data_IF_397799968899
#
_entry.id   IF_397799968899
#
_cell.length_a   1.000
_cell.length_b   1.000
_cell.length_c   1.000
_cell.angle_alpha   90.00
_cell.angle_beta   90.00
_cell.angle_gamma   90.00
#
_symmetry.space_group_name_H-M   'P 1'
#
loop_
_entity.id
_entity.type
_entity.pdbx_description
1 polymer ?
#
# COMPACT_ATOMS: atom_id res chain seq x y z
N UNK A 1 -15.67 -1.88 22.33
CA UNK A 1 -16.03 -3.14 22.10
C UNK A 1 -16.39 -3.38 20.04
N UNK A 2 -15.36 -3.54 19.23
CA UNK A 2 -15.65 -3.44 18.20
C UNK A 2 -16.56 -4.99 17.37
N UNK A 3 -17.66 -4.42 16.70
CA UNK A 3 -18.01 -5.23 16.11
C UNK A 3 -17.96 -5.57 14.62
N UNK A 4 -17.69 -6.81 14.24
CA UNK A 4 -17.04 -7.21 12.81
C UNK A 4 -18.07 -7.28 11.99
N UNK A 5 -17.84 -6.71 10.56
CA UNK A 5 -18.11 -6.12 9.62
C UNK A 5 -18.86 -7.22 8.54
N UNK A 6 -20.09 -7.20 8.59
CA UNK A 6 -20.54 -8.08 7.50
C UNK A 6 -20.53 -8.25 5.97
N UNK A 7 -19.54 -9.36 5.47
CA UNK A 7 -19.27 -9.63 4.38
C UNK A 7 -20.66 -10.66 3.94
N UNK A 8 -21.80 -10.22 3.10
CA UNK A 8 -22.71 -10.88 2.71
C UNK A 8 -22.48 -11.51 1.15
N UNK A 9 -22.09 -12.54 1.23
CA UNK A 9 -21.96 -13.66 0.08
C UNK A 9 -23.31 -14.37 -0.03
N UNK A 10 -23.40 -14.12 -0.93
CA UNK A 10 -25.29 -15.20 -2.08
C UNK A 10 -24.62 -16.09 -2.76
N UNK A 11 -24.08 -17.08 -2.46
CA UNK A 11 -23.88 -18.16 -3.16
C UNK A 11 -25.70 -18.23 -3.73
N UNK A 12 -25.79 -18.51 -5.09
CA UNK A 12 -26.95 -19.74 -5.55
C UNK A 12 -27.21 -20.70 -5.36
N UNK A 13 -27.85 -21.22 -4.90
CA UNK A 13 -28.43 -22.73 -4.58
C UNK A 13 -29.25 -23.22 -5.92
N UNK A 14 -28.49 -24.20 -7.13
CA UNK A 14 -30.15 -24.72 -7.54
C UNK A 14 -29.78 -26.24 -7.12
N UNK A 15 -31.27 -27.01 -6.69
CA UNK A 15 -31.34 -28.24 -6.28
C UNK A 15 -31.85 -28.69 -7.69
N UNK A 16 -31.17 -30.13 -7.86
CA UNK A 16 -31.70 -30.95 -8.83
C UNK A 16 -31.84 -32.74 -7.26
N UNK A 17 -33.01 -32.77 -7.97
CA UNK A 17 -33.51 -33.93 -6.93
C UNK A 17 -32.88 -35.22 -7.13
N UNK A 18 -32.73 -36.37 -5.96
CA UNK A 18 -32.22 -37.80 -6.07
C UNK A 18 -33.28 -38.99 -5.61
N UNK A 19 -33.15 -39.20 -6.91
CA UNK A 19 -34.07 -40.82 -7.65
C UNK A 19 -33.00 -41.81 -6.47
N UNK A 20 -33.79 -42.18 -4.98
CA UNK A 20 -33.52 -43.17 -4.42
C UNK A 20 -33.66 -44.57 -4.96
N UNK A 21 -32.78 -45.52 -5.57
CA UNK A 21 -32.93 -46.83 -5.38
C UNK A 21 -32.43 -47.24 -4.76
N UNK A 22 -32.42 -48.32 -3.53
CA UNK A 22 -31.98 -49.02 -2.48
C UNK A 22 -31.62 -50.72 -3.17
N UNK A 23 -30.52 -51.02 -3.16
CA UNK A 23 -29.75 -52.39 -3.39
C UNK A 23 -28.56 -52.70 -2.28
N UNK A 24 -28.72 -54.44 -2.29
CA UNK A 24 -27.93 -55.25 -0.68
C UNK A 24 -26.50 -54.77 -0.55
N UNK A 25 -26.36 -55.48 0.70
CA UNK A 25 -25.29 -55.52 1.05
C UNK A 25 -24.05 -56.76 0.34
N UNK A 26 -23.02 -56.09 0.13
CA UNK A 26 -21.62 -57.13 0.16
C UNK A 26 -20.54 -56.95 1.18
N UNK A 27 -20.77 -57.74 1.94
CA UNK A 27 -18.89 -57.60 2.67
C UNK A 27 -17.68 -57.94 2.16
N UNK A 28 -17.45 -56.66 1.80
CA UNK A 28 -15.72 -57.07 1.55
C UNK A 28 -14.91 -55.92 2.16
N UNK A 29 -13.98 -55.75 3.07
CA UNK A 29 -13.25 -55.01 3.56
C UNK A 29 -12.35 -54.80 2.98
N UNK A 30 -12.03 -54.30 1.85
CA UNK A 30 -11.12 -53.64 1.28
C UNK A 30 -10.37 -52.13 1.70
N UNK A 31 -9.25 -52.59 3.05
CA UNK A 31 -8.78 -51.14 3.11
C UNK A 31 -8.46 -50.06 2.00
N UNK A 32 -9.01 -49.29 1.49
CA UNK A 32 -9.07 -48.42 0.59
C UNK A 32 -7.46 -47.68 1.09
N UNK A 33 -6.16 -47.49 0.85
CA UNK A 33 -5.24 -46.72 1.23
C UNK A 33 -5.47 -45.34 1.02
N UNK A 34 -5.73 -44.39 2.28
CA UNK A 34 -5.87 -43.00 2.38
C UNK A 34 -4.82 -42.50 1.92
N UNK A 35 -5.16 -42.05 0.38
CA UNK A 35 -4.53 -40.87 -0.30
C UNK A 35 -4.43 -39.97 0.66
N UNK A 36 -3.50 -39.57 1.11
CA UNK A 36 -3.09 -37.78 1.81
C UNK A 36 -3.54 -37.02 0.28
N UNK A 37 -4.70 -36.69 0.13
CA UNK A 37 -4.78 -35.43 -0.04
C UNK A 37 -3.70 -34.50 0.90
N UNK A 38 -2.72 -33.88 0.09
CA UNK A 38 -1.70 -32.98 0.58
C UNK A 38 -2.93 -31.57 -0.13
N UNK A 39 -3.45 -31.56 1.21
CA UNK A 39 -3.56 -29.84 0.83
C UNK A 39 -2.86 -28.88 1.06
N UNK A 40 -2.55 -28.59 -0.40
CA UNK A 40 -1.47 -27.61 -0.53
C UNK A 40 -2.50 -26.26 0.03
N UNK A 41 -1.64 -25.83 1.17
CA UNK A 41 -1.44 -24.87 1.54
C UNK A 41 -1.14 -23.83 0.20
N UNK A 42 -2.13 -22.68 0.06
CA UNK A 42 -1.68 -21.41 -0.78
C UNK A 42 -0.20 -21.17 -0.76
N UNK A 43 0.51 -22.10 -1.07
CA UNK A 43 2.08 -20.99 -1.38
C UNK A 43 2.74 -19.59 -0.95
N UNK A 44 2.93 -18.97 -0.50
CA UNK A 44 3.20 -17.98 -0.60
C UNK A 44 4.01 -17.84 -1.69
N UNK A 45 4.12 -17.08 -2.43
CA UNK A 45 5.49 -16.16 -3.48
C UNK A 45 5.60 -15.36 -3.29
N UNK A 46 7.00 -14.67 -3.09
CA UNK A 46 7.75 -13.44 -2.63
C UNK A 46 8.62 -13.05 -4.34
N UNK A 47 8.03 -11.31 -4.72
CA UNK A 47 8.31 -11.00 -5.54
C UNK A 47 9.46 -9.93 -5.41
N UNK A 48 10.36 -9.60 -4.21
CA UNK A 48 10.80 -8.53 -3.95
C UNK A 48 12.07 -8.82 -4.13
N UNK A 49 12.36 -9.60 -4.53
CA UNK A 49 13.84 -10.68 -5.29
C UNK A 49 14.00 -10.97 -6.33
N UNK A 50 14.93 -10.84 -7.06
CA UNK A 50 15.23 -10.58 -8.44
C UNK A 50 14.12 -11.82 -9.67
N UNK A 51 13.42 -12.81 -8.46
CA UNK A 51 12.34 -13.39 -9.48
C UNK A 51 11.38 -13.91 -8.11
N UNK A 52 9.93 -14.30 -8.85
CA UNK A 52 9.43 -14.96 -8.09
C UNK A 52 9.76 -16.40 -7.36
N UNK A 53 9.72 -16.00 -5.83
CA UNK A 53 10.43 -17.21 -5.22
C UNK A 53 9.08 -17.68 -4.14
N UNK A 54 9.20 -18.74 -3.53
CA UNK A 54 8.42 -19.49 -2.27
C UNK A 54 9.05 -18.32 -1.41
N UNK A 55 8.42 -18.23 -0.14
CA UNK A 55 9.27 -17.21 0.75
C UNK A 55 9.82 -18.61 1.77
N UNK A 56 9.12 -19.88 1.64
CA UNK A 56 9.52 -20.80 2.54
C UNK A 56 11.36 -21.11 2.03
N UNK A 57 11.87 -20.73 0.46
CA UNK A 57 12.43 -20.72 -0.21
C UNK A 57 13.49 -19.97 -0.36
N UNK A 58 13.01 -18.68 0.74
CA UNK A 58 13.86 -17.46 0.06
C UNK A 58 15.12 -17.28 1.47
N UNK A 59 16.30 -17.10 0.46
CA UNK A 59 17.63 -16.95 1.52
C UNK A 59 17.42 -15.69 2.48
N UNK A 60 16.92 -14.70 2.28
CA UNK A 60 16.46 -13.70 2.67
C UNK A 60 15.60 -13.65 4.04
N UNK A 61 15.51 -12.96 5.09
CA UNK A 61 14.69 -12.36 5.89
C UNK A 61 13.53 -11.71 5.35
N UNK A 62 12.40 -12.35 4.49
CA UNK A 62 10.95 -11.53 4.37
C UNK A 62 9.99 -11.99 5.48
N UNK A 63 9.25 -10.83 5.91
CA UNK A 63 8.26 -10.79 6.40
C UNK A 63 7.21 -11.05 5.40
N UNK A 64 5.82 -11.28 5.21
CA UNK A 64 4.72 -10.95 4.33
C UNK A 64 3.23 -10.94 5.24
N UNK A 65 2.64 -9.96 4.72
CA UNK A 65 1.47 -9.94 5.24
C UNK A 65 0.52 -9.83 4.47
N UNK A 66 -0.33 -10.42 4.78
CA UNK A 66 -1.72 -11.04 3.49
C UNK A 66 -2.96 -10.06 3.39
N UNK A 67 -3.75 -10.02 2.45
CA UNK A 67 -5.00 -9.35 2.31
C UNK A 67 -5.41 -9.94 3.85
N UNK A 68 -5.67 -10.80 4.12
CA UNK A 68 -6.64 -11.21 5.39
C UNK A 68 -5.97 -10.83 6.65
N UNK A 69 -4.73 -10.64 7.05
CA UNK A 69 -3.99 -10.55 7.83
C UNK A 69 -4.43 -9.03 7.92
N UNK A 70 -4.27 -7.74 6.91
CA UNK A 70 -4.43 -6.34 6.80
C UNK A 70 -5.58 -6.11 7.10
N UNK A 71 -7.15 -6.79 6.76
CA UNK A 71 -8.40 -6.77 6.99
C UNK A 71 -8.32 -6.88 8.44
N UNK A 72 -7.98 -7.66 9.02
CA UNK A 72 -7.92 -7.96 10.39
C UNK A 72 -7.95 -7.26 11.24
N UNK A 73 -6.71 -6.06 10.53
CA UNK A 73 -5.93 -5.53 11.73
C UNK A 73 -6.90 -4.08 11.42
N UNK A 74 -7.82 -3.30 12.76
CA UNK A 74 -8.53 -1.68 12.54
C UNK A 74 -7.38 -1.18 12.94
N UNK A 75 -7.18 -0.26 11.84
CA UNK A 75 -5.67 0.69 11.78
C UNK A 75 -6.28 2.02 10.64
N UNK A 76 -5.80 3.24 11.04
CA UNK A 76 -6.47 4.35 10.25
C UNK A 76 -5.42 4.70 9.30
N UNK A 77 -4.08 3.82 9.34
CA UNK A 77 -3.17 3.98 8.28
C UNK A 77 -2.67 2.52 7.50
N UNK A 78 -2.11 2.70 6.73
CA UNK A 78 -1.71 1.17 6.28
C UNK A 78 0.01 0.92 6.85
N UNK A 79 0.41 1.93 7.73
CA UNK A 79 1.70 1.51 8.12
C UNK A 79 1.58 1.07 10.14
N UNK A 80 0.38 1.82 10.18
CA UNK A 80 -0.32 1.40 11.52
C UNK A 80 -0.60 -0.28 11.31
N UNK A 81 -1.09 -0.89 10.24
CA UNK A 81 -1.57 -2.31 10.36
C UNK A 81 -0.20 -3.41 9.73
N UNK A 82 1.00 -2.52 9.79
CA UNK A 82 2.36 -3.80 9.42
C UNK A 82 3.22 -3.39 10.76
N UNK A 83 2.97 -2.00 11.32
CA UNK A 83 3.56 -2.46 12.68
C UNK A 83 3.86 -2.99 13.97
N UNK A 84 2.83 -4.38 13.73
CA UNK A 84 3.12 -5.13 14.07
C UNK A 84 3.56 -6.03 14.19
N UNK A 85 4.89 -6.47 12.72
CA UNK A 85 5.50 -7.29 12.69
C UNK A 85 6.49 -6.99 13.00
N UNK A 86 7.36 -8.78 13.45
CA UNK A 86 8.53 -8.45 14.00
C UNK A 86 9.53 -7.43 13.25
N UNK A 87 10.31 -6.67 13.67
CA UNK A 87 11.16 -5.81 13.90
C UNK A 87 11.11 -4.50 13.08
N UNK A 88 9.41 -4.34 12.80
CA UNK A 88 8.86 -3.41 12.25
C UNK A 88 8.03 -2.66 13.19
N UNK A 89 8.15 -1.09 13.43
CA UNK A 89 7.39 -0.05 14.21
C UNK A 89 6.69 1.28 13.35
N UNK A 90 6.66 2.50 14.16
CA UNK A 90 6.06 3.24 13.24
C UNK A 90 6.52 4.61 14.27
N UNK A 91 6.68 5.72 13.66
CA UNK A 91 6.78 7.06 13.86
C UNK A 91 5.60 7.65 13.44
N UNK A 92 4.54 7.97 14.68
CA UNK A 92 3.14 8.70 14.17
C UNK A 92 3.20 10.13 14.68
N UNK A 93 2.65 11.26 14.56
CA UNK A 93 2.70 12.81 14.53
C UNK A 93 0.95 12.82 14.55
N UNK A 94 0.71 11.71 14.08
CA UNK A 94 -1.28 11.91 14.12
C UNK A 94 -2.05 10.79 13.17
N UNK A 95 -3.29 10.38 13.26
CA UNK A 95 -3.69 10.00 13.22
C UNK A 95 -3.70 9.57 11.16
N UNK A 96 -3.29 10.52 10.36
CA UNK A 96 -3.18 10.31 9.24
C UNK A 96 -1.42 10.27 8.71
N UNK A 97 -0.93 10.70 9.67
CA UNK A 97 0.60 10.79 9.49
C UNK A 97 1.08 9.47 10.30
N UNK A 98 1.90 8.59 9.32
CA UNK A 98 2.82 7.77 9.75
C UNK A 98 3.64 7.26 8.95
N UNK A 99 4.99 6.77 9.38
CA UNK A 99 5.90 6.33 9.20
C UNK A 99 6.50 4.88 9.61
N UNK A 100 6.91 3.95 8.57
CA UNK A 100 7.63 3.36 9.24
C UNK A 100 9.15 2.85 9.61
N UNK A 101 9.48 2.15 10.59
CA UNK A 101 10.86 2.14 11.23
C UNK A 101 10.85 0.57 11.02
N UNK A 102 12.07 0.05 10.60
CA UNK A 102 12.42 -1.56 10.40
C UNK A 102 14.07 -1.31 10.76
N UNK A 103 13.89 -2.05 12.38
CA UNK A 103 15.12 -2.35 13.34
C UNK A 103 15.69 -1.12 13.64
N UNK A 104 14.79 0.05 14.26
CA UNK A 104 14.86 1.07 14.75
C UNK A 104 15.64 2.18 13.65
N UNK A 105 15.49 2.13 12.41
CA UNK A 105 15.79 2.93 11.32
C UNK A 105 14.92 3.41 10.52
N UNK A 106 14.24 4.25 10.63
CA UNK A 106 12.86 5.41 9.41
C UNK A 106 13.55 6.07 8.46
N UNK A 107 12.71 6.98 8.18
CA UNK A 107 12.69 8.07 7.00
C UNK A 107 13.58 7.86 5.89
N UNK A 108 14.23 8.41 5.33
CA UNK A 108 15.21 8.43 3.79
C UNK A 108 15.87 6.67 4.08
N UNK A 109 15.70 6.02 5.12
CA UNK A 109 16.17 4.65 5.28
C UNK A 109 15.83 3.77 5.24
N UNK A 110 14.41 3.79 4.83
CA UNK A 110 13.54 2.58 4.46
C UNK A 110 12.71 3.05 3.08
N UNK A 111 13.18 1.83 2.05
CA UNK A 111 12.75 1.93 0.63
C UNK A 111 11.07 1.91 0.95
N UNK A 112 9.94 2.41 0.04
CA UNK A 112 8.55 2.21 0.08
C UNK A 112 8.34 1.78 -1.30
N UNK A 113 8.18 0.93 -1.97
CA UNK A 113 8.04 0.16 -3.62
C UNK A 113 6.05 0.07 -3.21
N UNK A 114 5.98 0.70 -4.49
CA UNK A 114 4.32 0.01 -4.38
C UNK A 114 3.70 -0.11 -6.19
N UNK A 115 3.36 -1.41 -6.41
CA UNK A 115 3.31 -1.67 -7.45
C UNK A 115 4.36 -1.55 -8.40
N UNK A 116 5.55 -1.90 -7.77
CA UNK A 116 6.78 -2.53 -8.58
C UNK A 116 7.72 -0.69 -8.69
N UNK A 117 7.39 0.18 -8.60
CA UNK A 117 7.76 1.56 -8.52
C UNK A 117 8.21 2.06 -6.92
N UNK A 118 9.39 2.31 -6.80
CA UNK A 118 9.60 3.49 -5.55
C UNK A 118 8.48 4.60 -5.67
N UNK A 119 7.88 4.66 -4.13
CA UNK A 119 7.16 5.63 -3.55
C UNK A 119 7.51 6.86 -3.12
N UNK A 120 7.45 7.83 -4.08
CA UNK A 120 8.30 9.11 -3.41
C UNK A 120 7.33 10.22 -3.25
N UNK A 121 7.23 10.21 -1.59
CA UNK A 121 6.69 11.03 -0.86
C UNK A 121 6.66 12.26 0.01
N UNK A 122 8.03 12.37 -0.71
CA UNK A 122 8.72 13.83 0.45
C UNK A 122 8.74 13.72 2.06
N UNK A 123 8.86 12.53 2.20
CA UNK A 123 9.63 12.07 3.97
C UNK A 123 10.25 12.11 4.78
N UNK A 124 10.47 13.25 4.30
CA UNK A 124 11.48 14.52 5.03
C UNK A 124 11.44 14.84 7.04
N UNK A 125 10.63 15.07 7.44
CA UNK A 125 9.96 16.15 8.45
C UNK A 125 9.20 14.94 9.67
N UNK A 126 9.35 14.78 10.15
CA UNK A 126 7.96 13.86 11.28
C UNK A 126 6.55 13.79 10.86
N UNK A 127 6.47 14.92 10.45
CA UNK A 127 4.89 15.83 10.27
C UNK A 127 4.75 14.77 8.67
N UNK A 128 5.49 14.29 7.92
CA UNK A 128 5.44 13.93 6.69
C UNK A 128 5.20 12.39 6.55
N UNK A 129 3.98 11.61 6.33
CA UNK A 129 3.59 10.03 6.04
C UNK A 129 3.72 9.88 5.06
N UNK A 130 3.51 8.29 4.40
CA UNK A 130 3.35 7.63 4.08
C UNK A 130 2.00 7.91 2.70
N UNK A 131 1.93 7.74 1.12
CA UNK A 131 0.80 8.60 0.83
C UNK A 131 0.52 7.17 -0.13
N UNK A 132 -0.15 5.90 0.56
CA UNK A 132 -0.87 4.68 -0.04
C UNK A 132 -2.11 5.16 0.94
N UNK A 133 -3.30 4.10 -0.19
CA UNK A 133 -4.82 4.01 0.38
C UNK A 133 -4.30 2.19 0.52
N UNK A 134 -4.52 2.59 2.25
CA UNK A 134 -4.85 1.08 2.67
C UNK A 134 -6.02 -0.16 1.53
N UNK A 135 -7.00 0.66 1.27
CA UNK A 135 -8.34 -0.31 0.53
C UNK A 135 -7.07 -0.92 -0.89
N UNK A 136 -6.36 -0.47 -1.54
CA UNK A 136 -5.53 -0.76 -2.42
C UNK A 136 -4.51 -1.82 -2.40
N UNK A 137 -4.19 -2.09 -1.10
CA UNK A 137 -3.43 -2.32 -0.83
C UNK A 137 -4.13 -4.21 -0.62
N UNK A 138 -3.55 -5.14 -1.30
CA UNK A 138 -3.83 -6.44 -1.24
C UNK A 138 -2.81 -7.56 -0.07
N UNK A 139 -1.55 -7.08 -0.23
CA UNK A 139 -0.50 -7.70 -0.05
C UNK A 139 1.14 -6.60 0.68
N UNK A 140 1.62 -7.07 1.43
CA UNK A 140 3.23 -6.51 1.74
C UNK A 140 4.05 -7.59 2.25
N UNK A 141 5.33 -6.70 1.24
CA UNK A 141 6.72 -7.73 1.33
C UNK A 141 7.30 -6.77 2.36
N UNK A 142 8.15 -7.27 3.38
CA UNK A 142 8.42 -6.64 4.27
C UNK A 142 10.15 -7.34 4.13
N UNK A 143 10.90 -6.63 3.29
CA UNK A 143 12.81 -7.12 3.02
C UNK A 143 13.56 -6.51 3.98
N UNK A 144 14.21 -7.34 4.95
CA UNK A 144 15.51 -7.21 5.72
C UNK A 144 16.07 -7.34 5.28
N UNK A 145 17.65 -6.81 5.77
CA UNK A 145 19.14 -7.37 5.64
C UNK A 145 19.42 -6.95 4.03
N UNK A 146 20.55 -7.85 3.37
CA UNK A 146 21.22 -8.15 2.53
C UNK A 146 20.38 -7.45 1.08
N UNK A 147 19.39 -8.21 0.96
CA UNK A 147 18.28 -8.39 -0.10
C UNK A 147 17.70 -6.85 -0.09
N UNK A 148 17.79 -5.97 0.56
CA UNK A 148 17.31 -4.39 0.29
C UNK A 148 18.27 -3.49 -0.63
N UNK A 149 19.33 -3.93 -0.70
CA UNK A 149 20.23 -3.56 -1.51
C UNK A 149 19.99 -3.46 -2.90
N UNK A 150 19.39 -4.06 -3.55
CA UNK A 150 18.68 -4.18 -4.79
C UNK A 150 18.14 -3.08 -4.89
N UNK A 151 17.18 -2.68 -3.75
CA UNK A 151 16.46 -0.92 -3.87
C UNK A 151 17.10 0.06 -3.94
N UNK A 152 18.62 0.24 -3.81
CA UNK A 152 19.80 1.27 -3.95
C UNK A 152 19.83 1.43 -1.93
N UNK A 153 21.18 2.63 -2.18
CA UNK A 153 21.77 3.09 -1.31
C UNK A 153 20.83 3.14 0.14
N UNK A 154 19.67 4.28 0.02
CA UNK A 154 18.44 4.15 1.11
C UNK A 154 17.63 3.36 1.22
N UNK A 155 17.78 1.75 1.06
CA UNK A 155 17.34 0.83 1.45
C UNK A 155 17.94 0.17 2.66
N UNK A 156 18.78 0.86 3.34
CA UNK A 156 19.90 0.29 4.71
C UNK A 156 19.16 -0.34 5.70
N UNK A 157 17.55 0.27 6.16
CA UNK A 157 17.03 -0.62 7.32
C UNK A 157 16.42 -1.48 6.70
N UNK A 158 15.86 -1.72 5.09
CA UNK A 158 15.04 -2.30 4.40
C UNK A 158 14.14 -1.72 3.47
N UNK A 159 13.15 -2.61 3.08
CA UNK A 159 12.15 -2.17 2.06
C UNK A 159 10.74 -2.64 2.60
N UNK A 160 9.80 -2.25 1.69
CA UNK A 160 8.17 -2.50 1.96
C UNK A 160 7.76 -2.33 0.72
N UNK A 161 7.15 -3.35 0.22
CA UNK A 161 6.65 -3.37 -0.93
C UNK A 161 5.59 -4.04 -0.99
N UNK A 162 4.59 -2.85 -1.32
CA UNK A 162 3.29 -3.12 -0.86
C UNK A 162 2.42 -4.00 -2.86
N UNK A 163 1.84 -4.60 -2.49
CA UNK A 163 1.19 -5.39 -3.83
C UNK A 163 -0.63 -4.88 -4.33
N UNK A 164 -0.85 -4.50 -5.17
CA UNK A 164 -2.20 -4.52 -5.27
C UNK A 164 -2.58 -6.17 -5.94
N UNK A 165 -4.28 -5.65 -5.57
CA UNK A 165 -4.71 -7.78 -5.76
C UNK A 165 -4.41 -7.99 -7.06
N UNK A 166 -4.17 -8.94 -7.38
CA UNK A 166 -3.94 -9.45 -8.80
C UNK A 166 -4.98 -9.66 -9.38
N UNK A 167 -4.50 -9.53 -10.80
CA UNK A 167 -5.50 -9.47 -11.89
C UNK A 167 -6.99 -10.79 -11.41
N UNK A 168 -7.79 -10.84 -12.58
CA UNK A 168 -8.39 -12.14 -12.72
C UNK A 168 -8.55 -12.90 -13.77
N UNK A 169 -8.82 -14.09 -13.15
CA UNK A 169 -8.83 -15.08 -14.27
C UNK A 169 -10.14 -14.72 -15.56
N UNK A 170 -9.42 -15.19 -16.70
CA UNK A 170 -10.19 -14.63 -17.83
C UNK A 170 -11.41 -15.06 -17.63
N UNK A 171 -12.69 -14.23 -18.08
CA UNK A 171 -13.77 -14.30 -17.72
C UNK A 171 -14.29 -13.95 -16.01
N UNK A 172 -13.48 -13.71 -15.41
CA UNK A 172 -14.27 -13.46 -13.79
C UNK A 172 -14.11 -12.09 -14.42
N UNK A 173 -15.01 -11.64 -13.07
CA UNK A 173 -15.63 -10.42 -12.59
C UNK A 173 -16.02 -9.95 -10.82
N UNK A 174 -15.93 -9.09 -10.65
CA UNK A 174 -15.34 -8.80 -9.06
C UNK A 174 -16.31 -7.18 -8.86
N UNK A 175 -16.96 -7.41 -8.18
CA UNK A 175 -17.36 -6.01 -7.19
C UNK A 175 -17.48 -6.22 -6.01
N UNK A 176 -16.73 -5.42 -5.50
CA UNK A 176 -16.82 -5.13 -3.77
C UNK A 176 -17.14 -4.26 -3.15
N UNK A 177 -17.86 -3.90 -1.98
CA UNK A 177 -17.94 -2.92 -1.05
C UNK A 177 -17.61 -3.18 0.09
N UNK A 178 -17.00 -1.72 0.37
CA UNK A 178 -16.58 -2.20 2.35
C UNK A 178 -16.83 -0.79 2.87
N UNK A 179 -17.34 -0.81 4.12
CA UNK A 179 -17.46 0.78 5.05
C UNK A 179 -16.58 0.03 6.25
N UNK A 180 -16.62 1.07 7.18
CA UNK A 180 -16.38 0.81 8.54
C UNK A 180 -16.12 2.17 9.32
N UNK A 181 -16.42 1.99 10.76
CA UNK A 181 -16.90 2.87 11.46
C UNK A 181 -16.39 2.60 12.78
N UNK A 182 -15.59 3.82 13.18
CA UNK A 182 -14.57 3.75 14.60
C UNK A 182 -15.15 4.66 15.77
N UNK A 183 -15.68 4.09 16.58
CA UNK A 183 -16.47 5.46 17.64
C UNK A 183 -15.06 6.34 18.59
N UNK A 184 -13.99 6.28 18.44
CA UNK A 184 -13.01 6.73 19.30
C UNK A 184 -12.65 8.30 18.48
N UNK A 185 -12.99 8.59 17.25
CA UNK A 185 -12.46 9.47 16.60
C UNK A 185 -13.60 9.69 15.55
N UNK A 186 -14.43 8.72 15.29
CA UNK A 186 -15.79 8.70 14.03
C UNK A 186 -15.01 8.45 12.82
N UNK A 187 -14.12 8.04 12.64
CA UNK A 187 -13.69 7.21 11.33
C UNK A 187 -14.76 6.71 10.50
N UNK A 188 -15.12 7.44 9.10
CA UNK A 188 -16.30 6.32 8.97
C UNK A 188 -15.30 6.47 7.04
N UNK A 189 -15.34 4.65 7.14
CA UNK A 189 -14.39 4.85 5.76
C UNK A 189 -15.27 3.68 4.31
N UNK A 190 -14.66 4.03 3.62
CA UNK A 190 -15.24 3.36 2.52
C UNK A 190 -14.77 3.10 1.35
N UNK A 191 -15.03 2.09 0.89
CA UNK A 191 -14.54 1.48 -0.75
C UNK A 191 -15.40 0.76 -1.67
N UNK A 192 -15.06 1.23 -2.93
CA UNK A 192 -15.74 0.56 -3.81
C UNK A 192 -14.89 -0.04 -4.76
N UNK A 193 -14.78 -1.28 -5.38
CA UNK A 193 -13.98 -2.01 -6.53
C UNK A 193 -14.73 -2.44 -7.32
N UNK A 194 -14.38 -2.61 -8.60
CA UNK A 194 -15.04 -2.77 -9.49
C UNK A 194 -13.92 -3.23 -10.68
N UNK A 195 -13.45 -5.44 -10.73
CA UNK A 195 -12.40 -5.39 -11.43
C UNK A 195 -13.07 -6.55 -12.53
N UNK A 196 -12.58 -6.84 -13.71
CA UNK A 196 -13.02 -7.66 -14.27
C UNK A 196 -11.38 -8.32 -15.43
N UNK A 197 -11.84 -9.16 -16.36
CA UNK A 197 -11.19 -9.83 -17.37
C UNK A 197 -11.88 -10.18 -18.38
N UNK A 198 -12.09 -9.82 -19.64
CA UNK A 198 -12.58 -10.60 -20.56
C UNK A 198 -11.95 -10.50 -21.92
N UNK A 199 -11.69 -11.52 -22.37
CA UNK A 199 -11.29 -12.10 -23.23
C UNK A 199 -9.44 -11.63 -23.35
N UNK A 200 -9.08 -11.55 -22.61
CA UNK A 200 -7.50 -11.32 -22.14
C UNK A 200 -7.86 -9.12 -21.72
N UNK A 201 -8.80 -8.44 -22.05
CA UNK A 201 -8.87 -7.09 -21.56
C UNK A 201 -9.07 -6.95 -19.83
N UNK A 202 -7.99 -6.18 -18.97
CA UNK A 202 -8.28 -6.03 -17.79
C UNK A 202 -8.54 -4.52 -17.35
N UNK A 203 -9.80 -4.85 -16.81
CA UNK A 203 -9.82 -3.63 -15.69
C UNK A 203 -9.79 -4.27 -14.28
N UNK A 204 -9.48 -2.67 -13.42
CA UNK A 204 -10.02 -2.97 -12.01
C UNK A 204 -10.03 -1.30 -11.53
N UNK A 205 -11.26 -1.03 -10.86
CA UNK A 205 -11.33 0.67 -10.50
C UNK A 205 -11.44 0.70 -9.13
N UNK A 206 -11.05 0.92 -8.64
CA UNK A 206 -11.43 1.70 -7.17
C UNK A 206 -11.39 3.07 -6.77
N UNK A 207 -12.45 2.98 -6.23
CA UNK A 207 -12.76 4.41 -5.69
C UNK A 207 -12.62 4.49 -4.03
N UNK A 208 -12.10 4.70 -2.95
CA UNK A 208 -12.48 4.63 -1.66
C UNK A 208 -11.91 6.33 -0.79
N UNK A 209 -12.33 6.18 0.34
CA UNK A 209 -12.17 7.49 1.39
C UNK A 209 -12.21 6.90 2.61
N UNK A 210 -11.98 7.82 3.28
CA UNK A 210 -12.02 8.10 4.77
C UNK A 210 -12.31 9.21 5.24
N UNK A 211 -12.83 9.76 6.79
CA UNK A 211 -12.78 11.20 7.15
C UNK A 211 -12.57 10.58 8.62
N UNK A 212 -12.15 11.43 9.64
CA UNK A 212 -12.02 11.08 11.09
C UNK A 212 -12.08 12.67 11.74
N UNK A 213 -12.82 13.03 12.60
CA UNK A 213 -12.61 13.88 13.50
C UNK A 213 -11.74 13.77 14.54
N UNK A 214 -11.24 14.67 15.77
CA UNK A 214 -10.01 14.78 16.53
C UNK A 214 -10.37 13.26 17.17
N UNK A 215 -9.59 12.68 17.36
CA UNK A 215 -9.35 11.54 18.55
C UNK A 215 -9.64 11.49 20.07
N UNK A 216 -10.03 10.42 20.67
CA UNK A 216 -9.85 10.66 22.03
C UNK A 216 -9.12 10.14 22.76
N UNK A 217 -8.17 10.61 23.53
CA UNK A 217 -6.93 9.63 24.67
C UNK A 217 -7.57 10.40 26.41
N UNK A 218 -7.06 9.42 27.02
CA UNK A 218 -7.23 9.04 28.31
C UNK A 218 -7.02 10.95 29.29
N UNK A 219 -5.67 11.47 28.79
CA UNK A 219 -5.03 12.49 29.55
C UNK A 219 -5.45 14.00 28.73
N UNK A 220 -5.41 14.08 27.47
CA UNK A 220 -6.02 15.08 26.77
C UNK A 220 -7.70 15.69 26.18
N UNK A 221 -8.15 14.04 26.36
CA UNK A 221 -9.86 14.13 25.97
C UNK A 221 -9.57 14.31 24.34
N UNK A 222 -10.34 14.86 23.91
CA UNK A 222 -9.85 15.37 22.38
C UNK A 222 -8.89 15.75 22.58
N UNK A 223 -8.22 15.04 21.66
CA UNK A 223 -6.89 15.56 20.54
C UNK A 223 -6.66 16.73 19.95
N UNK A 224 -6.52 18.03 19.72
CA UNK A 224 -6.71 19.08 18.62
C UNK A 224 -5.25 19.00 17.16
N UNK A 225 -6.01 19.00 15.90
CA UNK A 225 -5.25 18.94 15.53
C UNK A 225 -5.20 17.79 14.32
N UNK A 226 -6.18 16.20 15.13
CA UNK A 226 -5.75 14.98 14.94
C UNK A 226 -7.26 14.30 13.84
N UNK A 227 -7.99 15.30 13.30
CA UNK A 227 -8.93 15.00 12.09
C UNK A 227 -8.38 14.54 10.72
N UNK A 228 -8.87 14.07 10.14
CA UNK A 228 -7.86 13.71 9.03
C UNK A 228 -9.35 13.78 7.83
N UNK A 229 -9.00 13.67 6.22
CA UNK A 229 -9.69 13.55 4.93
C UNK A 229 -8.78 12.80 4.24
N UNK A 230 -9.49 11.79 3.45
CA UNK A 230 -8.58 10.98 2.41
C UNK A 230 -9.63 10.53 1.68
N UNK A 231 -8.91 11.04 0.27
CA UNK A 231 -9.69 9.80 -0.89
C UNK A 231 -8.47 9.45 -1.51
N UNK A 232 -9.52 8.39 -2.56
CA UNK A 232 -8.15 7.89 -3.39
C UNK A 232 -9.06 7.20 -4.53
N UNK A 233 -8.26 7.17 -5.75
CA UNK A 233 -8.76 6.78 -6.36
C UNK A 233 -8.09 5.90 -7.74
N UNK A 234 -8.10 4.68 -7.91
CA UNK A 234 -7.34 3.76 -8.69
C UNK A 234 -7.70 3.54 -10.03
N UNK A 235 -6.93 3.38 -11.16
CA UNK A 235 -7.49 2.28 -12.43
C UNK A 235 -6.48 1.62 -12.82
N UNK A 236 -6.40 0.22 -12.77
CA UNK A 236 -6.11 -0.55 -13.98
C UNK A 236 -6.43 -0.60 -14.95
N UNK A 237 -6.14 -0.61 -16.40
CA UNK A 237 -6.49 -0.66 -17.89
C UNK A 237 -5.19 -1.69 -18.28
N UNK A 238 -5.90 -3.13 -18.99
CA UNK A 238 -4.60 -3.66 -19.46
C UNK A 238 -4.92 -4.95 -20.69
N UNK A 239 -3.99 -5.11 -20.82
CA UNK A 239 -4.39 -6.46 -21.83
C UNK A 239 -3.54 -7.79 -21.48
N UNK A 240 -3.97 -8.69 -21.19
CA UNK A 240 -3.02 -9.98 -21.04
C UNK A 240 -3.02 -11.16 -22.50
N UNK A 241 -2.35 -11.22 -22.82
CA UNK A 241 -2.26 -11.77 -24.22
C UNK A 241 -1.28 -13.12 -23.86
N UNK A 242 -0.89 -13.82 -25.50
CA UNK A 242 -0.30 -15.25 -25.20
C UNK A 242 1.45 -14.85 -25.02
N UNK A 243 1.88 -13.74 -25.31
CA UNK A 243 3.31 -13.63 -25.19
C UNK A 243 3.47 -12.79 -23.87
N UNK A 244 2.36 -12.33 -22.97
CA UNK A 244 3.03 -11.12 -22.03
C UNK A 244 1.28 -10.77 -21.48
N UNK A 245 1.99 -9.59 -21.04
CA UNK A 245 0.86 -8.39 -20.45
C UNK A 245 1.31 -7.15 -20.56
N UNK A 246 0.66 -6.14 -21.30
CA UNK A 246 0.88 -4.72 -21.27
C UNK A 246 -0.85 -3.95 -20.35
N UNK A 247 -0.03 -3.64 -18.74
CA UNK A 247 -1.20 -3.07 -18.04
C UNK A 247 -0.41 -1.38 -17.71
N UNK A 248 -1.56 -0.64 -17.60
CA UNK A 248 -1.72 0.94 -17.57
C UNK A 248 -2.27 0.88 -15.93
N UNK A 249 -1.60 1.72 -14.77
CA UNK A 249 -2.07 1.75 -13.69
C UNK A 249 -2.36 3.70 -13.28
N UNK A 250 -3.35 3.82 -13.17
CA UNK A 250 -3.38 5.62 -12.66
C UNK A 250 -3.55 5.50 -11.33
N UNK A 251 -3.61 6.00 -10.34
CA UNK A 251 -3.93 6.57 -9.10
C UNK A 251 -3.71 7.85 -8.94
N UNK A 252 -4.93 8.55 -8.47
CA UNK A 252 -4.68 9.61 -7.28
C UNK A 252 -4.87 9.13 -6.04
N UNK A 253 -4.09 10.25 -5.20
CA UNK A 253 -4.22 9.90 -3.87
C UNK A 253 -4.19 11.44 -2.97
N UNK A 254 -5.46 11.50 -2.29
CA UNK A 254 -5.57 12.86 -1.78
C UNK A 254 -5.56 12.87 -0.20
N UNK A 255 -4.84 13.35 0.78
CA UNK A 255 -5.06 13.53 2.03
C UNK A 255 -4.84 14.70 2.53
N UNK A 256 -6.01 14.90 3.73
CA UNK A 256 -5.80 16.60 4.36
C UNK A 256 -5.75 15.98 5.89
N UNK A 257 -4.51 16.00 6.93
CA UNK A 257 -4.57 15.23 8.17
C UNK A 257 -4.02 16.82 8.62
N UNK A 258 -4.73 16.78 9.60
CA UNK A 258 -4.08 17.98 11.04
C UNK A 258 -2.97 17.40 11.72
N UNK A 259 -2.10 19.02 11.95
CA UNK A 259 -1.13 18.35 12.17
C UNK A 259 -1.43 18.80 13.56
N UNK A 260 -0.79 17.46 14.66
CA UNK A 260 -1.09 17.46 16.30
C UNK A 260 0.29 18.55 16.82
N UNK A 261 -0.23 20.15 16.84
CA UNK A 261 0.67 20.93 17.66
C UNK A 261 -0.57 21.75 18.32
N UNK A 262 0.43 22.09 19.50
CA UNK A 262 -0.11 22.98 20.47
C UNK A 262 1.04 23.32 22.18
N UNK A 263 0.60 24.34 22.81
CA UNK A 263 1.43 24.39 24.22
C UNK A 263 0.39 23.87 24.90
N UNK A 264 0.92 23.61 25.86
CA UNK A 264 0.62 23.01 27.40
C UNK A 264 0.36 24.77 27.98
N UNK A 265 -0.32 25.05 28.57
CA UNK A 265 -0.91 25.94 29.35
C UNK A 265 0.12 25.11 31.40
N UNK A 266 1.48 26.33 31.49
CA UNK A 266 2.28 25.84 32.27
C UNK A 266 1.76 25.43 33.48
N UNK A 267 0.71 26.31 34.25
CA UNK A 267 0.00 25.73 35.38
C UNK A 267 -0.97 24.49 35.64
N UNK A 268 -1.52 24.45 34.49
CA UNK A 268 -2.92 23.36 34.88
C UNK A 268 -2.28 22.54 33.86
N UNK A 269 -1.04 22.69 33.37
CA UNK A 269 -0.67 21.19 32.65
C UNK A 269 -1.81 20.54 31.04
N UNK A 270 -2.75 21.37 30.87
CA UNK A 270 -4.10 21.10 29.77
C UNK A 270 -3.22 21.85 28.20
N UNK A 271 -3.64 21.26 27.71
CA UNK A 271 -3.54 21.77 26.33
C UNK A 271 -4.24 22.91 25.73
N UNK A 272 -3.35 23.78 25.53
CA UNK A 272 -4.30 24.96 24.84
C UNK A 272 -4.72 24.53 23.62
N UNK A 273 -6.42 24.97 23.59
CA UNK A 273 -7.25 24.43 22.39
C UNK A 273 -7.87 26.02 21.90
N UNK A 274 -7.98 26.37 20.47
CA UNK A 274 -8.20 27.35 20.35
C UNK A 274 -9.74 27.73 20.19
N UNK A 275 -10.26 28.81 21.04
CA UNK A 275 -11.19 29.27 21.24
C UNK A 275 -12.42 28.71 20.18
N UNK A 276 -13.42 28.22 20.50
CA UNK A 276 -14.62 27.93 19.55
C UNK A 276 -14.43 26.34 18.58
N UNK A 277 -12.93 25.68 19.15
CA UNK A 277 -12.67 24.57 18.55
C UNK A 277 -13.99 23.13 18.59
N UNK A 278 -14.34 23.02 17.36
CA UNK A 278 -15.07 21.67 17.40
C UNK A 278 -14.64 20.23 17.45
N UNK A 279 -14.24 19.69 18.20
CA UNK A 279 -13.44 18.48 18.15
C UNK A 279 -14.10 17.42 17.84
N UNK A 280 -15.66 17.49 17.01
CA UNK A 280 -16.26 16.49 16.52
C UNK A 280 -16.59 17.04 14.75
N UNK A 281 -15.84 17.82 14.49
CA UNK A 281 -16.02 18.70 13.43
C UNK A 281 -14.94 17.82 12.00
N UNK A 282 -15.64 17.36 11.44
CA UNK A 282 -15.45 16.51 10.34
C UNK A 282 -14.26 17.39 9.07
N UNK A 283 -14.52 19.37 9.29
CA UNK A 283 -14.09 19.97 8.58
C UNK A 283 -11.82 20.21 8.22
N UNK A 284 -11.68 20.94 7.93
CA UNK A 284 -10.22 21.10 8.20
C UNK A 284 -10.15 21.39 9.28
N UNK A 285 -9.08 20.94 10.10
CA UNK A 285 -8.50 21.47 11.53
C UNK A 285 -7.53 22.66 10.74
N UNK A 286 -6.58 23.98 11.44
CA UNK A 286 -5.63 24.22 11.39
C UNK A 286 -4.65 24.39 12.94
N UNK A 287 -3.59 24.02 12.45
CA UNK A 287 -2.80 23.67 11.45
C UNK A 287 -3.39 22.23 10.18
N UNK A 288 -3.03 22.16 9.18
CA UNK A 288 -3.13 21.22 8.43
C UNK A 288 -2.46 20.91 7.14
N UNK A 289 -2.13 19.54 6.79
CA UNK A 289 -1.55 19.45 5.26
C UNK A 289 -2.43 19.66 4.16
N UNK A 290 -2.46 19.33 2.96
CA UNK A 290 -2.70 19.13 1.91
C UNK A 290 -1.82 18.33 1.11
N UNK A 291 -2.40 17.64 0.87
CA UNK A 291 -1.04 16.31 -0.75
C UNK A 291 -2.27 15.67 -0.88
N UNK A 292 -1.40 15.70 -2.28
CA UNK A 292 -1.80 16.01 -3.37
C UNK A 292 -0.79 14.40 -4.59
N UNK A 293 -1.08 12.74 -4.65
CA UNK A 293 -0.46 12.30 -4.96
C UNK A 293 -0.95 11.75 -6.44
N UNK A 294 -0.44 11.78 -7.98
CA UNK A 294 -0.48 11.45 -9.04
C UNK A 294 0.63 10.32 -9.31
N UNK A 295 -0.17 9.04 -9.74
CA UNK A 295 0.85 8.16 -10.35
C UNK A 295 0.45 7.71 -11.40
N UNK A 296 1.35 7.12 -12.47
CA UNK A 296 0.51 6.49 -13.61
C UNK A 296 2.23 5.44 -13.71
N UNK A 297 1.51 4.70 -13.88
CA UNK A 297 2.87 3.31 -13.57
C UNK A 297 1.86 1.90 -15.35
N UNK A 298 3.18 2.40 -16.33
CA UNK A 298 3.61 1.14 -17.26
C UNK A 298 4.42 -0.24 -17.33
N UNK A 299 3.48 -0.99 -16.85
CA UNK A 299 4.06 -2.35 -16.49
C UNK A 299 4.31 -3.39 -17.88
N UNK A 300 4.56 -3.56 -18.70
CA UNK A 300 5.10 -4.75 -19.52
C UNK A 300 5.50 -6.00 -19.23
N UNK A 301 5.13 -7.22 -19.72
CA UNK A 301 6.41 -8.30 -19.30
C UNK A 301 6.14 -9.16 -20.68
N UNK A 302 6.98 -9.39 -21.37
CA UNK A 302 7.11 -10.56 -22.59
C UNK A 302 7.98 -11.55 -22.14
N UNK A 303 7.17 -12.63 -22.71
CA UNK A 303 8.14 -14.18 -22.82
C UNK A 303 8.73 -14.24 -24.20
N UNK A 304 10.01 -14.35 -23.88
CA UNK A 304 11.01 -14.42 -25.21
C UNK A 304 11.37 -16.17 -24.58
N UNK A 305 10.62 -17.02 -25.29
CA UNK A 305 11.03 -18.36 -25.08
C UNK A 305 10.06 -18.45 -23.83
N UNK A 306 11.45 -19.41 -22.87
CA UNK A 306 10.77 -19.45 -21.42
C UNK A 306 11.97 -18.95 -20.50
N UNK A 307 12.23 -17.67 -21.19
CA UNK A 307 12.92 -16.54 -20.56
C UNK A 307 12.00 -15.21 -20.75
N UNK A 308 11.81 -14.00 -19.83
CA UNK A 308 10.83 -12.72 -19.34
C UNK A 308 11.64 -11.52 -19.70
N UNK A 309 11.09 -10.63 -20.68
CA UNK A 309 11.58 -9.47 -20.55
C UNK A 309 10.20 -9.01 -19.86
N UNK A 310 10.88 -7.98 -18.47
CA UNK A 310 10.15 -7.03 -18.03
C UNK A 310 10.55 -5.29 -18.00
N UNK A 311 9.26 -4.70 -18.75
CA UNK A 311 9.93 -3.50 -18.24
C UNK A 311 8.94 -2.62 -17.99
N UNK A 312 9.00 -1.42 -16.83
CA UNK A 312 8.53 -0.44 -15.88
C UNK A 312 8.57 0.59 -16.16
N UNK A 313 8.05 1.44 -16.60
CA UNK A 313 8.08 3.37 -16.32
C UNK A 313 6.94 3.54 -15.25
N UNK A 314 7.06 4.72 -14.52
CA UNK A 314 6.18 4.97 -13.92
C UNK A 314 6.79 6.65 -13.49
N UNK A 315 5.45 7.13 -13.79
CA UNK A 315 5.81 8.96 -13.42
C UNK A 315 4.54 9.27 -12.23
N UNK A 316 5.70 9.79 -11.06
CA UNK A 316 4.60 10.32 -9.87
C UNK A 316 4.58 11.96 -9.57
N UNK A 317 3.82 12.68 -8.99
CA UNK A 317 3.67 14.06 -9.08
C UNK A 317 3.15 13.98 -7.59
N UNK A 318 4.23 14.27 -6.67
CA UNK A 318 3.75 14.79 -4.58
C UNK A 318 3.72 16.30 -5.14
N UNK A 319 2.80 17.00 -4.00
CA UNK A 319 2.85 17.82 -4.23
C UNK A 319 2.14 17.97 -2.93
N UNK A 320 3.17 18.32 -1.52
CA UNK A 320 2.79 18.51 -0.39
C UNK A 320 2.49 20.42 0.24
N UNK A 321 1.66 21.00 0.65
CA UNK A 321 1.54 21.96 1.23
C UNK A 321 1.05 21.76 2.72
N UNK A 322 1.42 22.88 3.41
CA UNK A 322 1.40 23.61 5.02
C UNK A 322 0.75 24.54 4.52
N UNK A 323 -0.34 24.94 6.23
CA UNK A 323 -1.49 25.51 6.17
C UNK A 323 -1.01 25.85 7.82
N UNK A 324 -0.48 27.18 8.78
CA UNK A 324 -0.22 26.82 9.76
C UNK A 324 -0.37 28.10 10.40
N UNK A 325 -1.33 29.40 9.68
CA UNK A 325 -1.21 30.37 10.54
C UNK A 325 -2.98 30.67 9.95
N UNK A 326 -3.45 30.71 11.61
CA UNK A 326 -5.00 31.05 12.10
C UNK A 326 -5.52 32.07 11.02
N UNK A 327 -4.53 33.59 11.46
CA UNK A 327 -4.62 34.84 11.24
C UNK A 327 -4.82 35.11 9.47
N UNK A 328 -3.92 33.86 8.69
CA UNK A 328 -4.24 33.84 7.00
C UNK A 328 -3.96 32.75 6.68
N UNK A 329 -5.54 31.89 6.70
CA UNK A 329 -5.58 30.70 6.63
C UNK A 329 -5.46 30.27 4.66
N UNK A 330 -5.21 31.24 4.26
CA UNK A 330 -4.75 31.08 2.93
C UNK A 330 -3.01 31.13 2.54
N UNK A 331 -2.44 31.45 3.12
CA UNK A 331 -1.07 31.36 3.39
C UNK A 331 -0.49 30.00 3.25
N UNK A 332 0.14 29.70 2.02
CA UNK A 332 0.42 28.20 2.62
C UNK A 332 2.52 28.44 2.76
N UNK A 333 2.64 28.16 3.83
CA UNK A 333 3.74 27.76 4.47
C UNK A 333 5.06 27.18 3.94
N UNK A 334 4.87 26.04 3.67
CA UNK A 334 5.70 24.98 2.75
C UNK A 334 4.78 24.79 1.62
N UNK A 335 4.97 24.33 0.09
CA UNK A 335 4.48 24.23 -0.95
C UNK A 335 5.04 23.28 -1.63
N UNK A 336 5.58 22.07 -1.63
CA UNK A 336 6.34 21.58 -2.10
C UNK A 336 5.84 20.44 -3.28
N UNK A 337 6.30 20.66 -4.30
CA UNK A 337 5.85 19.76 -5.55
C UNK A 337 7.70 19.04 -6.29
N UNK A 338 6.89 17.39 -6.20
CA UNK A 338 7.76 16.25 -6.53
C UNK A 338 7.90 15.90 -7.62
N UNK A 339 8.46 15.85 -8.77
CA UNK A 339 8.27 15.10 -9.95
C UNK A 339 9.52 13.89 -9.72
N UNK A 340 8.84 12.62 -9.95
CA UNK A 340 9.77 11.13 -10.29
C UNK A 340 9.43 10.45 -11.53
N UNK A 341 9.99 10.27 -12.11
CA UNK A 341 9.76 9.28 -13.16
C UNK A 341 10.89 8.30 -12.98
N UNK A 342 10.35 6.78 -12.87
CA UNK A 342 11.16 5.71 -12.51
C UNK A 342 10.85 4.71 -13.84
N UNK A 343 12.19 4.15 -13.79
CA UNK A 343 12.15 3.01 -14.82
C UNK A 343 13.15 1.51 -14.52
N UNK A 344 12.78 0.94 -15.51
CA UNK A 344 13.55 -0.48 -14.70
C UNK A 344 12.68 -1.01 -16.24
N UNK A 345 13.87 -1.92 -16.43
CA UNK A 345 14.12 -2.95 -17.59
C UNK A 345 15.09 -3.82 -17.25
N UNK A 346 14.40 -5.31 -17.32
CA UNK A 346 15.38 -6.26 -16.57
C UNK A 346 14.82 -7.63 -17.71
N UNK A 347 15.82 -8.56 -17.97
CA UNK A 347 15.52 -9.80 -18.48
C UNK A 347 15.70 -10.84 -17.37
N UNK A 348 14.85 -12.03 -17.23
CA UNK A 348 15.24 -13.04 -16.28
C UNK A 348 14.99 -14.17 -17.43
N UNK A 349 16.26 -15.30 -17.25
CA UNK A 349 16.60 -16.29 -17.79
C UNK A 349 15.46 -17.17 -17.66
N UNK A 350 15.58 -18.19 -18.56
CA UNK A 350 14.85 -19.72 -17.84
C UNK A 350 15.94 -20.24 -17.10
N UNK A 351 15.68 -21.21 -16.48
CA UNK A 351 16.31 -21.97 -15.32
C UNK A 351 16.72 -23.42 -16.43
N UNK A 352 18.35 -23.07 -16.38
CA UNK A 352 18.97 -23.57 -17.11
C UNK A 352 20.01 -24.33 -15.60
N UNK A 353 19.58 -26.06 -15.65
CA UNK A 353 20.65 -26.65 -14.92
C UNK A 353 20.57 -26.27 -13.88
N UNK A 354 19.51 -26.18 -13.08
CA UNK A 354 19.38 -25.45 -11.41
C UNK A 354 19.83 -24.05 -11.66
N UNK A 355 20.17 -23.18 -12.93
CA UNK A 355 20.75 -21.56 -12.58
C UNK A 355 19.49 -20.68 -12.97
N UNK A 356 19.75 -20.01 -12.74
CA UNK A 356 18.70 -18.53 -13.31
C UNK A 356 19.47 -16.92 -12.87
N UNK A 357 19.60 -16.31 -13.70
CA UNK A 357 20.17 -15.23 -14.25
C UNK A 357 18.83 -14.32 -14.17
N UNK A 358 19.25 -13.36 -13.91
CA UNK A 358 18.44 -11.71 -13.67
C UNK A 358 19.66 -10.55 -14.03
N UNK A 359 19.19 -9.75 -15.15
CA UNK A 359 19.87 -8.68 -15.60
C UNK A 359 19.51 -8.09 -15.59
N UNK A 360 19.93 -6.31 -15.29
CA UNK A 360 18.72 -4.96 -16.18
C UNK A 360 19.44 -3.89 -15.94
N UNK A 361 18.66 -2.66 -16.09
CA UNK A 361 19.24 -1.52 -16.00
C UNK A 361 18.17 -0.83 -15.00
N UNK A 362 18.28 0.03 -14.15
CA UNK A 362 17.03 0.70 -13.34
C UNK A 362 17.40 1.93 -13.14
N UNK A 363 16.90 3.12 -12.80
CA UNK A 363 16.84 4.16 -12.32
C UNK A 363 15.64 5.24 -12.26
N UNK A 364 16.24 6.61 -11.57
CA UNK A 364 15.34 7.96 -11.06
C UNK A 364 15.64 9.09 -12.13
N UNK A 365 14.86 9.81 -12.77
CA UNK A 365 15.00 10.89 -12.55
C UNK A 365 13.83 11.88 -11.38
N UNK A 366 14.36 12.70 -11.17
CA UNK A 366 13.37 13.79 -10.08
C UNK A 366 13.64 14.97 -10.13
N UNK A 367 13.06 15.77 -10.49
CA UNK A 367 12.83 17.57 -10.06
C UNK A 367 11.80 17.72 -8.88
N UNK A 368 12.37 18.48 -7.66
CA UNK A 368 11.54 19.19 -6.68
C UNK A 368 11.50 20.57 -7.01
N UNK A 369 10.25 21.29 -6.57
CA UNK A 369 10.33 22.46 -6.98
C UNK A 369 9.48 22.94 -5.76
N UNK A 370 10.05 24.14 -5.01
CA UNK A 370 9.71 24.71 -3.69
C UNK A 370 9.19 25.52 -3.91
N UNK A 371 7.86 26.28 -3.76
CA UNK A 371 6.97 27.28 -3.93
C UNK A 371 6.59 28.24 -2.29
N UNK A 372 6.85 27.82 -1.72
CA UNK A 372 5.91 28.24 -0.16
C UNK A 372 6.55 29.61 0.13
N UNK A 373 6.30 30.18 1.08
CA UNK A 373 6.73 31.33 1.57
C UNK A 373 8.08 30.92 2.75
N UNK A 374 7.84 29.79 3.24
CA UNK A 374 9.08 29.31 3.86
C UNK A 374 10.10 28.65 3.26
N UNK A 375 11.29 28.20 3.05
CA UNK A 375 12.13 27.88 2.81
C UNK A 375 12.74 26.70 3.85
N UNK A 376 12.47 25.43 3.47
CA UNK A 376 12.66 23.96 3.87
C UNK A 376 14.11 23.50 3.55
N UNK A 377 13.19 23.13 1.79
CA UNK A 377 14.24 22.67 1.40
C UNK A 377 14.66 23.06 0.29
N UNK A 378 16.20 23.22 -0.42
CA UNK A 378 16.22 23.60 -1.81
C UNK A 378 15.17 22.77 -3.01
N UNK A 379 15.69 23.57 -3.94
CA UNK A 379 15.19 23.06 -4.80
C UNK A 379 15.81 22.20 -5.80
N UNK A 380 15.92 20.94 -5.99
CA UNK A 380 16.78 20.14 -7.00
C UNK A 380 16.37 19.19 -8.21
N UNK A 381 17.23 19.27 -8.79
CA UNK A 381 17.50 17.62 -9.71
C UNK A 381 17.94 16.57 -9.83
N UNK A 382 17.96 15.28 -9.53
CA UNK A 382 18.64 14.25 -9.37
C UNK A 382 18.35 13.22 -10.35
N UNK A 383 19.15 12.74 -11.01
CA UNK A 383 18.92 11.82 -11.85
C UNK A 383 20.31 10.30 -11.62
N UNK A 384 19.71 8.91 -11.23
CA UNK A 384 20.28 8.20 -10.81
C UNK A 384 20.00 7.10 -11.89
N UNK A 385 21.13 6.54 -12.09
CA UNK A 385 20.74 4.98 -13.06
C UNK A 385 21.38 3.88 -12.25
N UNK A 386 21.07 2.43 -12.28
CA UNK A 386 21.67 1.34 -11.91
C UNK A 386 21.76 -0.10 -13.10
N UNK A 387 23.09 -0.17 -12.82
CA UNK A 387 22.90 -1.79 -13.61
C UNK A 387 22.96 -3.15 -12.36
N UNK A 388 22.37 -3.97 -12.89
CA UNK A 388 22.83 -5.58 -11.85
C UNK A 388 22.43 -6.54 -12.10
N UNK A 389 23.55 -7.45 -12.01
CA UNK A 389 23.02 -8.85 -12.59
C UNK A 389 23.21 -10.27 -11.49
N UNK A 390 22.07 -11.06 -11.38
CA UNK A 390 22.03 -11.59 -10.38
C UNK A 390 22.16 -13.43 -10.83
N UNK A 391 22.41 -14.19 -10.16
CA UNK A 391 22.10 -15.59 -10.35
C UNK A 391 22.12 -16.15 -9.49
#
# INVERSE_FOLDING_TARGET
>A
ATAPAMAINRANHDKKDANIHEEEASDSTRHQPLTESSVKLNEVVVTGLTGSQKLKQSPAPISFVSARQLEMQPSTNIIDAIAHQPGVSQITTGSGISKPVIRGLGYNRVVVVNDGIRQEGQQWGDEHGIEIDPASVHSVEILKGPASLMYGSDAMAGVLIFHSAPTLAKGDMRANFSTGYQTNNGLFDYSLNFAGNQGGFIWDTRYSGKMAHAYKNKYDGYVFGSSLREQALSQLLGWNYRQGHSHLTLDYYHLTPGIVEGERDEKTGELEIPDGYDAKSYGKPMPYQQIHHYKAVLDNSWFLGDGNLKFLLGYQQNRRQEFEEEENPKECGLDFMLHTMNYDLHYLSPEMNGWKFSTGINGMWQQSINKGSEFLIPAYHLFDYGVFATV
#
